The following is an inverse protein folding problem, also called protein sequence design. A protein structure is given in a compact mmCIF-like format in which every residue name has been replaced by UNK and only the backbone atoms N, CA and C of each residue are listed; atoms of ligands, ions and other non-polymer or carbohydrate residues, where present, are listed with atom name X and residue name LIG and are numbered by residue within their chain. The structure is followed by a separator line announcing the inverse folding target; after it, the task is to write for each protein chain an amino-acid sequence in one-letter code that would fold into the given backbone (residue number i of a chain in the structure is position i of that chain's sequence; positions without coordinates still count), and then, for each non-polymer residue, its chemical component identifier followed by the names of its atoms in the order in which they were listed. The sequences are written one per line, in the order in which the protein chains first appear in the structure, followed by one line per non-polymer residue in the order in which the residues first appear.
data_IF_076420755205
#
_entry.id   IF_076420755205
#
_cell.length_a   1.000
_cell.length_b   1.000
_cell.length_c   1.000
_cell.angle_alpha   90.00
_cell.angle_beta   90.00
_cell.angle_gamma   90.00
#
_symmetry.space_group_name_H-M   'P 1'
#
loop_
_entity.id
_entity.type
_entity.pdbx_description
1 polymer ?
#
# COMPACT_ATOMS: atom_id res chain seq x y z
N UNK A 1 -33.88 -5.61 1.46
CA UNK A 1 -32.45 -4.87 0.89
C UNK A 1 -31.71 -6.24 1.04
N UNK A 2 -31.00 -6.67 -0.50
CA UNK A 2 -29.83 -7.96 -0.54
C UNK A 2 -28.63 -7.10 0.32
N UNK A 3 -28.02 -8.16 0.98
CA UNK A 3 -26.93 -8.23 1.57
C UNK A 3 -25.86 -8.51 0.94
N UNK A 4 -24.54 -7.73 0.20
CA UNK A 4 -23.99 -8.26 -0.65
C UNK A 4 -22.92 -7.99 -0.13
N UNK A 5 -22.49 -9.51 0.25
CA UNK A 5 -20.86 -10.05 0.31
C UNK A 5 -20.09 -9.63 -1.14
N UNK A 6 -19.20 -9.24 -1.04
CA UNK A 6 -18.32 -9.35 -2.32
C UNK A 6 -17.51 -10.83 -2.63
N UNK A 7 -18.38 -11.65 -3.52
CA UNK A 7 -18.45 -13.09 -3.77
C UNK A 7 -16.94 -12.82 -4.89
N UNK A 8 -16.66 -11.55 -5.38
CA UNK A 8 -15.18 -11.49 -6.20
C UNK A 8 -14.06 -11.45 -5.69
N UNK A 9 -13.22 -11.75 -6.67
CA UNK A 9 -11.61 -11.99 -6.34
C UNK A 9 -11.42 -9.97 -6.08
N UNK A 10 -10.93 -9.71 -4.87
CA UNK A 10 -10.12 -8.83 -4.29
C UNK A 10 -9.07 -8.89 -4.56
N UNK A 11 -8.52 -7.61 -5.05
CA UNK A 11 -7.00 -7.75 -5.70
C UNK A 11 -6.38 -6.22 -4.94
N UNK A 12 -6.92 -5.43 -4.16
CA UNK A 12 -6.19 -4.20 -3.56
C UNK A 12 -7.45 -3.60 -2.16
N UNK A 13 -7.41 -3.00 -1.37
CA UNK A 13 -7.95 -2.22 -0.71
C UNK A 13 -7.17 -0.97 0.05
N UNK A 14 -8.22 -0.08 -0.04
CA UNK A 14 -7.83 1.54 0.55
C UNK A 14 -8.70 2.01 2.05
N UNK A 15 -7.87 2.02 2.94
CA UNK A 15 -9.56 2.56 4.21
C UNK A 15 -8.67 3.92 4.33
N UNK A 16 -9.79 4.31 4.45
CA UNK A 16 -9.54 6.02 5.32
C UNK A 16 -8.57 6.09 6.47
N UNK A 17 -7.86 7.54 6.29
CA UNK A 17 -7.14 7.69 7.68
C UNK A 17 -7.94 7.48 8.31
N UNK A 18 -9.34 7.90 8.92
CA UNK A 18 -10.36 7.70 9.44
C UNK A 18 -10.94 6.31 10.21
N UNK A 19 -10.55 5.59 9.53
CA UNK A 19 -11.39 4.23 9.18
C UNK A 19 -11.76 3.56 10.65
N UNK A 20 -10.41 4.09 11.92
CA UNK A 20 -11.12 3.49 12.95
C UNK A 20 -12.29 4.07 13.48
N UNK A 21 -12.91 5.33 13.34
CA UNK A 21 -13.87 6.31 13.26
C UNK A 21 -15.04 6.14 12.53
N UNK A 22 -14.84 5.96 11.08
CA UNK A 22 -15.87 6.24 9.46
C UNK A 22 -16.04 4.88 9.37
N UNK A 23 -15.37 4.17 9.35
CA UNK A 23 -15.30 2.60 8.87
C UNK A 23 -14.92 2.38 7.28
N UNK A 24 -14.75 3.13 6.54
CA UNK A 24 -15.06 3.52 5.39
C UNK A 24 -13.45 2.82 4.37
N UNK A 25 -13.73 2.06 3.75
CA UNK A 25 -12.79 1.12 2.94
C UNK A 25 -13.19 0.82 1.55
N UNK A 26 -12.49 0.81 0.36
CA UNK A 26 -12.38 0.53 -0.65
C UNK A 26 -11.53 -0.48 -1.00
N UNK A 27 -12.70 -1.23 -2.13
CA UNK A 27 -11.98 -2.61 -2.25
C UNK A 27 -11.88 -2.61 -4.22
N UNK A 28 -10.53 -2.88 -4.45
CA UNK A 28 -10.71 -2.99 -5.94
C UNK A 28 -10.70 -4.58 -6.03
N UNK A 29 -11.39 -5.06 -6.98
CA UNK A 29 -11.76 -6.42 -7.71
C UNK A 29 -11.73 -6.49 -8.92
N UNK A 30 -11.88 -7.61 -9.22
CA UNK A 30 -12.34 -8.45 -10.90
C UNK A 30 -13.07 -7.90 -11.11
N UNK A 31 -14.14 -7.26 -10.66
CA UNK A 31 -15.26 -7.11 -10.91
C UNK A 31 -15.93 -4.99 -10.70
N UNK A 32 -15.04 -4.58 -10.57
CA UNK A 32 -14.85 -3.17 -10.19
C UNK A 32 -14.31 -2.97 -8.56
N UNK A 33 -14.71 -1.66 -8.53
CA UNK A 33 -14.98 -1.04 -6.99
C UNK A 33 -16.17 -1.33 -6.07
N UNK A 34 -15.36 -1.38 -4.86
CA UNK A 34 -16.48 -1.56 -3.86
C UNK A 34 -16.16 -0.54 -2.85
N UNK A 35 -16.63 -0.39 -1.84
CA UNK A 35 -17.00 0.84 -1.34
C UNK A 35 -17.75 0.14 0.35
N UNK A 36 -17.02 -0.21 1.51
CA UNK A 36 -17.57 -0.42 2.57
C UNK A 36 -17.58 0.85 3.48
N UNK A 37 -18.57 1.28 4.39
CA UNK A 37 -18.49 2.40 5.34
C UNK A 37 -19.04 1.89 6.85
N UNK A 38 -19.04 0.52 7.05
CA UNK A 38 -19.43 -0.41 7.88
C UNK A 38 -18.16 -1.13 8.75
N UNK A 39 -17.01 -0.89 8.63
CA UNK A 39 -15.96 -1.85 8.68
C UNK A 39 -16.10 -3.05 7.79
N UNK A 40 -16.91 -2.83 6.83
CA UNK A 40 -16.76 -4.69 5.86
C UNK A 40 -17.98 -5.39 6.54
N UNK A 41 -18.81 -4.82 7.51
CA UNK A 41 -20.20 -5.65 7.19
C UNK A 41 -20.81 -6.11 5.84
N UNK A 42 -20.83 -4.68 5.48
CA UNK A 42 -21.98 -4.74 3.86
C UNK A 42 -20.71 -3.88 2.75
N UNK A 43 -21.16 -4.21 1.70
CA UNK A 43 -20.49 -3.22 0.42
C UNK A 43 -21.23 -3.19 -0.69
N UNK A 44 -20.89 -1.78 -1.36
CA UNK A 44 -21.66 -1.01 -2.36
C UNK A 44 -20.60 -1.12 -3.20
N UNK A 45 -20.86 -1.18 -4.62
CA UNK A 45 -20.36 -1.10 -6.04
C UNK A 45 -20.31 0.17 -6.37
N UNK A 46 -19.14 0.93 -6.46
CA UNK A 46 -18.75 2.46 -6.90
C UNK A 46 -19.32 2.57 -7.99
N UNK A 47 -19.31 1.76 -9.19
CA UNK A 47 -19.54 1.69 -10.44
C UNK A 47 -21.44 1.79 -10.30
N UNK A 48 -22.04 1.15 -9.64
CA UNK A 48 -23.48 0.74 -9.63
C UNK A 48 -24.35 1.37 -10.75
N UNK A 49 -24.28 1.55 -12.02
CA UNK A 49 -25.63 2.21 -13.11
C UNK A 49 -24.74 2.94 -14.14
N UNK A 50 -23.56 2.88 -13.79
CA UNK A 50 -22.28 2.89 -15.12
C UNK A 50 -22.08 1.75 -16.02
N UNK A 51 -22.73 1.31 -16.92
CA UNK A 51 -23.09 0.52 -17.90
C UNK A 51 -21.86 0.24 -18.31
N UNK A 52 -20.49 1.07 -18.18
CA UNK A 52 -19.16 0.76 -18.93
C UNK A 52 -18.29 0.42 -18.66
N UNK A 53 -18.88 0.40 -16.53
CA UNK A 53 -17.48 0.65 -15.67
C UNK A 53 -18.15 -0.64 -14.41
N UNK A 54 -19.75 -1.33 -14.83
CA UNK A 54 -19.97 -2.54 -14.26
C UNK A 54 -19.02 -3.55 -14.88
N UNK A 55 -18.91 -4.53 -13.78
CA UNK A 55 -17.73 -5.66 -14.20
C UNK A 55 -16.41 -5.45 -14.64
N UNK A 56 -15.75 -4.09 -14.71
CA UNK A 56 -14.42 -3.70 -14.93
C UNK A 56 -13.49 -4.15 -13.71
N UNK A 57 -12.25 -4.72 -14.30
CA UNK A 57 -10.86 -5.24 -13.66
C UNK A 57 -10.61 -3.83 -13.16
N UNK A 58 -10.31 -3.99 -11.74
CA UNK A 58 -9.86 -2.61 -10.85
C UNK A 58 -8.45 -3.25 -10.16
N UNK A 59 -7.35 -2.88 -10.59
CA UNK A 59 -5.85 -3.53 -10.14
C UNK A 59 -5.56 -2.67 -8.57
N UNK A 60 -5.94 -1.45 -8.98
CA UNK A 60 -4.97 -0.73 -7.89
C UNK A 60 -6.20 0.34 -6.97
N UNK A 61 -6.05 0.71 -6.09
CA UNK A 61 -6.71 1.90 -5.13
C UNK A 61 -6.24 2.57 -4.28
N UNK A 62 -6.05 4.19 -4.31
CA UNK A 62 -5.81 4.83 -3.05
C UNK A 62 -6.83 6.25 -2.63
N UNK A 63 -6.45 5.73 -1.06
CA UNK A 63 -7.34 6.64 -0.46
C UNK A 63 -6.16 8.19 -0.26
N UNK A 64 -6.42 9.15 -0.19
CA UNK A 64 -5.95 10.49 0.10
C UNK A 64 -5.94 10.70 1.28
N UNK A 65 -4.42 11.02 1.47
CA UNK A 65 -4.94 11.02 3.25
C UNK A 65 -5.25 12.31 3.63
N UNK A 66 -5.74 13.43 3.19
CA UNK A 66 -6.86 14.31 3.53
C UNK A 66 -7.98 13.97 3.42
N UNK A 67 -8.59 12.57 3.11
CA UNK A 67 -9.64 11.74 2.33
C UNK A 67 -10.61 12.59 3.39
N UNK A 68 -11.01 12.82 4.78
CA UNK A 68 -11.96 13.22 5.38
C UNK A 68 -12.74 14.78 5.29
N UNK A 69 -11.54 15.66 4.57
CA UNK A 69 -11.76 16.77 4.04
C UNK A 69 -12.13 16.59 2.19
N UNK A 70 -10.99 16.01 1.55
CA UNK A 70 -11.37 16.28 0.73
C UNK A 70 -12.02 15.05 -0.67
N UNK A 71 -12.48 13.83 -0.17
CA UNK A 71 -13.13 12.84 -0.77
C UNK A 71 -12.48 12.11 -1.64
N UNK A 72 -11.17 12.11 -1.86
CA UNK A 72 -10.57 11.76 -2.92
C UNK A 72 -10.19 10.29 -2.98
N UNK A 73 -11.04 9.79 -3.98
CA UNK A 73 -10.06 8.55 -3.87
C UNK A 73 -9.65 7.94 -5.90
N UNK A 74 -8.37 7.53 -5.56
CA UNK A 74 -8.20 7.09 -7.26
C UNK A 74 -8.14 5.60 -7.70
N UNK A 75 -8.38 5.23 -8.72
CA UNK A 75 -8.74 3.81 -8.88
C UNK A 75 -8.08 3.05 -10.36
N UNK A 76 -7.13 2.34 -10.45
CA UNK A 76 -7.07 1.49 -11.87
C UNK A 76 -8.23 1.45 -12.18
N UNK A 77 -8.34 1.66 -13.51
CA UNK A 77 -9.30 0.78 -14.79
C UNK A 77 -8.86 0.44 -15.86
N UNK A 78 -8.86 -0.13 -16.61
CA UNK A 78 -8.42 -0.42 -17.99
C UNK A 78 -8.46 0.47 -18.43
N UNK A 79 -6.86 1.14 -18.97
CA UNK A 79 -6.60 2.14 -19.81
C UNK A 79 -6.65 3.56 -19.43
N UNK A 80 -6.85 3.46 -17.87
CA UNK A 80 -6.98 4.94 -17.11
C UNK A 80 -6.75 4.75 -15.76
N UNK A 81 -7.30 5.77 -15.32
CA UNK A 81 -7.71 6.11 -14.08
C UNK A 81 -8.78 6.99 -13.53
N UNK A 82 -9.63 6.08 -12.34
CA UNK A 82 -10.92 6.70 -12.57
C UNK A 82 -10.36 7.15 -10.96
N UNK A 83 -11.16 8.92 -10.89
CA UNK A 83 -10.46 9.81 -9.94
C UNK A 83 -12.09 9.83 -9.21
N UNK A 84 -12.39 9.99 -8.10
CA UNK A 84 -13.19 11.03 -7.40
C UNK A 84 -12.94 11.64 -6.10
N UNK A 85 -13.75 12.58 -5.90
CA UNK A 85 -13.33 14.11 -4.89
C UNK A 85 -14.61 13.96 -4.34
N UNK A 86 -15.53 12.87 -4.08
CA UNK A 86 -16.65 13.02 -3.14
C UNK A 86 -16.98 11.19 -2.75
N UNK A 87 -15.78 10.87 -2.50
CA UNK A 87 -16.00 9.49 -1.72
C UNK A 87 -16.87 8.65 -2.46
N UNK A 88 -16.07 8.73 -3.55
CA UNK A 88 -16.53 7.24 -4.28
C UNK A 88 -17.74 7.34 -4.80
N UNK A 89 -18.64 8.33 -4.48
CA UNK A 89 -19.94 8.83 -5.20
C UNK A 89 -20.07 8.95 -6.53
N UNK A 90 -19.01 9.97 -7.10
CA UNK A 90 -18.84 10.38 -9.04
C UNK A 90 -17.26 9.89 -9.38
N UNK A 91 -17.96 9.87 -10.39
CA UNK A 91 -15.85 9.16 -11.14
C UNK A 91 -15.57 10.48 -12.73
N UNK A 92 -14.36 10.58 -12.47
CA UNK A 92 -13.72 11.37 -13.67
C UNK A 92 -13.08 10.31 -13.95
N UNK A 93 -12.54 10.51 -15.10
CA UNK A 93 -11.50 8.92 -15.76
C UNK A 93 -10.61 9.78 -16.58
N UNK A 94 -9.46 10.05 -16.37
CA UNK A 94 -8.06 10.30 -17.01
C UNK A 94 -7.56 8.90 -18.09
N UNK A 95 -7.53 9.39 -18.97
CA UNK A 95 -6.66 8.32 -20.31
C UNK A 95 -4.99 8.45 -19.76
N UNK A 96 -4.81 7.02 -19.58
CA UNK A 96 -2.74 7.14 -19.44
C UNK A 96 -2.83 7.25 -21.69
N UNK A 97 -1.17 7.49 -21.18
CA UNK A 97 -0.68 7.58 -22.35
C UNK A 97 -0.55 5.88 -23.37
N UNK A 98 -0.68 5.72 -24.56
CA UNK A 98 -0.17 4.77 -25.87
C UNK A 98 1.39 4.32 -25.70
N UNK A 99 1.57 3.29 -25.36
CA UNK A 99 0.81 1.55 -24.91
C UNK A 99 0.61 2.12 -23.06
N UNK A 100 -0.89 1.78 -22.76
CA UNK A 100 -1.80 1.81 -21.72
C UNK A 100 -1.11 0.67 -20.44
N UNK A 101 0.00 1.67 -19.84
CA UNK A 101 0.57 0.72 -18.24
C UNK A 101 -0.76 0.27 -18.03
N UNK A 102 0.36 -1.10 -17.20
CA UNK A 102 -0.61 -1.76 -16.22
C UNK A 102 -0.04 -1.01 -14.87
N UNK A 103 -1.16 -0.75 -14.49
CA UNK A 103 -0.75 0.49 -12.61
C UNK A 103 -1.05 -1.01 -12.08
N UNK A 104 -0.01 -1.10 -11.34
CA UNK A 104 0.26 -1.81 -9.54
C UNK A 104 0.07 -1.28 -8.56
N UNK A 105 0.58 -0.14 -8.16
CA UNK A 105 1.00 0.56 -6.97
C UNK A 105 0.42 1.83 -7.25
N UNK A 106 -0.29 2.47 -6.31
CA UNK A 106 -0.65 4.15 -6.32
C UNK A 106 0.60 4.68 -4.98
N UNK A 107 1.01 5.56 -4.84
CA UNK A 107 1.26 6.39 -3.77
C UNK A 107 0.82 7.79 -3.86
N UNK A 108 0.48 8.71 -2.71
CA UNK A 108 -0.10 9.81 -2.74
C UNK A 108 1.05 10.82 -1.82
N UNK A 109 1.27 11.77 -1.92
CA UNK A 109 2.15 12.83 -1.18
C UNK A 109 0.86 12.95 -0.07
N UNK A 110 1.95 12.68 1.45
CA UNK A 110 1.08 13.45 2.89
C UNK A 110 0.83 14.41 2.62
N UNK A 111 0.94 15.77 2.14
CA UNK A 111 0.44 16.92 1.87
C UNK A 111 -0.46 16.95 0.25
N UNK A 112 -1.13 15.81 -0.40
CA UNK A 112 -1.69 15.41 -0.93
C UNK A 112 -3.09 16.90 -0.94
N UNK A 113 -3.61 17.27 -0.53
CA UNK A 113 -4.29 17.88 -0.46
C UNK A 113 -4.61 19.17 -0.82
N UNK A 114 -2.90 19.93 -0.26
CA UNK A 114 -2.17 21.35 -1.11
C UNK A 114 -1.59 21.09 -2.03
N UNK A 115 -0.71 19.90 -2.55
CA UNK A 115 0.29 19.46 -3.55
C UNK A 115 -0.34 18.63 -4.90
N UNK A 116 -1.10 18.23 -4.60
CA UNK A 116 -2.32 17.58 -5.46
C UNK A 116 -1.36 16.18 -5.81
N UNK A 117 0.18 15.92 -5.63
CA UNK A 117 0.90 14.85 -6.26
C UNK A 117 0.39 13.67 -5.95
N UNK A 118 0.48 12.96 -6.97
CA UNK A 118 0.24 11.26 -6.80
C UNK A 118 1.26 10.61 -7.75
N UNK A 119 1.23 9.44 -7.66
CA UNK A 119 2.25 8.13 -8.17
C UNK A 119 1.87 7.32 -8.72
N UNK A 120 2.02 6.43 -9.42
CA UNK A 120 1.84 5.05 -9.29
C UNK A 120 2.97 4.05 -10.68
N UNK A 121 3.18 2.86 -9.74
CA UNK A 121 4.26 2.40 -10.17
C UNK A 121 3.57 1.08 -11.56
N UNK A 122 4.09 0.64 -12.59
CA UNK A 122 3.25 -0.36 -13.42
C UNK A 122 4.53 -1.53 -13.74
N UNK A 123 3.66 -2.19 -14.11
CA UNK A 123 4.37 -3.72 -14.21
C UNK A 123 5.26 -3.53 -15.42
N UNK A 124 5.02 -2.49 -16.41
CA UNK A 124 6.57 -2.40 -17.37
C UNK A 124 6.66 -1.41 -17.65
N UNK A 125 6.39 -0.25 -17.48
CA UNK A 125 6.08 1.37 -17.82
C UNK A 125 6.62 1.92 -17.02
N UNK A 126 7.00 1.43 -15.71
CA UNK A 126 8.19 2.49 -14.90
C UNK A 126 6.85 2.94 -13.96
N UNK A 127 6.96 4.65 -13.48
CA UNK A 127 6.27 5.10 -12.64
C UNK A 127 5.69 6.53 -13.36
N UNK A 128 4.59 6.42 -13.01
CA UNK A 128 3.93 7.99 -13.58
C UNK A 128 3.80 8.68 -12.32
N UNK A 129 3.24 10.40 -12.77
CA UNK A 129 3.46 11.50 -11.58
C UNK A 129 2.42 11.73 -12.16
N UNK A 130 1.38 12.75 -11.68
CA UNK A 130 0.26 13.49 -11.12
C UNK A 130 0.89 14.50 -10.22
N UNK A 131 0.61 15.95 -10.72
CA UNK A 131 0.22 17.04 -10.32
C UNK A 131 -0.70 17.61 -10.36
N UNK A 132 -1.92 17.49 -10.83
CA UNK A 132 -3.39 17.72 -10.87
C UNK A 132 -4.31 16.73 -9.94
N UNK A 133 -3.94 16.13 -9.21
CA UNK A 133 -4.70 15.41 -8.38
C UNK A 133 -4.81 13.40 -8.91
N UNK A 134 -4.46 13.45 -9.84
CA UNK A 134 -4.95 12.39 -10.65
C UNK A 134 -5.43 12.60 -12.43
N UNK A 135 -6.03 13.84 -12.67
CA UNK A 135 -6.56 14.27 -14.10
C UNK A 135 -5.49 13.80 -15.30
N UNK A 136 -4.22 14.26 -14.58
CA UNK A 136 -3.21 14.07 -16.03
C UNK A 136 -2.26 12.75 -15.48
N UNK A 137 -1.18 12.54 -16.16
CA UNK A 137 -0.31 11.64 -15.60
C UNK A 137 0.69 11.68 -17.14
N UNK A 138 2.07 11.49 -16.62
CA UNK A 138 3.12 12.04 -17.36
C UNK A 138 3.90 11.17 -16.56
N UNK A 139 4.82 9.86 -17.48
CA UNK A 139 6.06 9.46 -17.10
C UNK A 139 7.20 9.91 -16.84
N UNK A 140 7.82 9.59 -15.38
CA UNK A 140 8.69 9.64 -15.21
C UNK A 140 10.18 8.80 -14.55
N UNK A 141 10.81 8.62 -15.86
CA UNK A 141 11.83 7.11 -15.28
C UNK A 141 12.91 7.29 -15.54
N UNK A 142 13.44 8.78 -15.64
CA UNK A 142 15.02 9.10 -15.67
C UNK A 142 16.26 8.52 -14.96
N UNK A 143 16.95 7.67 -14.89
CA UNK A 143 17.35 6.64 -14.32
C UNK A 143 17.13 5.80 -13.31
N UNK A 144 15.53 5.43 -13.75
CA UNK A 144 14.85 4.04 -13.50
C UNK A 144 15.19 3.12 -14.72
N UNK A 145 16.15 2.28 -14.53
CA UNK A 145 16.77 1.02 -15.69
C UNK A 145 15.57 0.24 -15.56
N UNK A 146 15.22 -0.83 -14.42
CA UNK A 146 13.71 -1.44 -14.33
C UNK A 146 12.82 -0.92 -14.59
N UNK A 147 11.92 -0.84 -15.33
CA UNK A 147 10.65 -0.16 -15.47
C UNK A 147 9.54 -1.48 -15.20
N UNK A 148 9.74 -2.78 -14.70
CA UNK A 148 8.68 -3.61 -13.80
C UNK A 148 8.37 -2.88 -12.04
N UNK A 149 7.94 -1.81 -12.19
CA UNK A 149 7.45 -1.64 -10.44
C UNK A 149 6.28 -2.22 -9.74
N UNK A 150 6.59 -2.90 -8.88
CA UNK A 150 5.12 -3.42 -8.19
C UNK A 150 5.08 -2.43 -6.77
N UNK A 151 5.75 -2.11 -6.31
CA UNK A 151 5.67 -1.87 -4.80
C UNK A 151 5.98 0.06 -5.16
N UNK A 152 5.46 1.02 -4.52
CA UNK A 152 6.10 2.27 -3.95
C UNK A 152 5.76 2.91 -2.75
N UNK A 153 5.98 3.33 -2.43
CA UNK A 153 6.35 4.13 -0.89
C UNK A 153 6.83 5.81 -0.74
N UNK A 154 6.06 7.00 -0.26
CA UNK A 154 6.88 7.68 -0.21
C UNK A 154 6.97 8.38 1.33
N UNK A 155 8.24 9.15 1.05
CA UNK A 155 8.75 9.70 2.64
C UNK A 155 7.65 10.05 3.60
N UNK A 156 7.57 10.18 4.96
CA UNK A 156 7.00 10.75 5.21
C UNK A 156 7.32 12.56 5.26
N UNK A 157 8.61 12.64 5.31
CA UNK A 157 9.20 14.15 5.02
C UNK A 157 9.28 14.48 3.51
N UNK A 158 8.36 14.19 2.83
CA UNK A 158 8.11 14.55 1.22
C UNK A 158 8.02 15.79 1.41
N UNK A 159 7.17 16.67 1.75
CA UNK A 159 7.08 17.99 1.69
C UNK A 159 8.72 18.41 1.37
N UNK A 160 9.43 18.01 2.65
CA UNK A 160 10.90 19.08 2.41
C UNK A 160 11.84 17.81 1.22
N UNK A 161 12.16 16.57 1.50
CA UNK A 161 13.08 15.94 1.57
C UNK A 161 12.49 15.83 -0.22
N UNK A 162 11.64 15.31 -0.70
CA UNK A 162 10.64 15.31 -2.25
C UNK A 162 11.30 13.94 -2.48
N UNK A 163 11.26 12.78 -1.40
CA UNK A 163 11.73 11.27 -2.04
C UNK A 163 10.60 10.28 -1.45
N UNK A 164 10.53 9.37 -2.64
CA UNK A 164 10.29 8.53 -2.80
C UNK A 164 10.92 6.83 -3.16
N UNK A 165 10.21 5.98 -2.91
CA UNK A 165 10.93 4.55 -3.24
C UNK A 165 10.15 3.71 -4.22
N UNK A 166 10.71 3.03 -5.26
CA UNK A 166 9.92 2.18 -6.20
C UNK A 166 10.59 1.02 -5.96
N UNK A 167 9.82 -0.21 -5.83
CA UNK A 167 10.52 -1.85 -5.55
C UNK A 167 10.60 -2.31 -7.11
N UNK A 168 11.29 -2.94 -7.65
CA UNK A 168 10.86 -3.20 -8.72
C UNK A 168 11.50 -4.50 -8.72
N UNK A 169 11.40 -5.54 -10.21
CA UNK A 169 12.41 -6.79 -10.29
C UNK A 169 13.84 -7.12 -9.99
N UNK A 170 14.39 -5.99 -9.63
CA UNK A 170 15.46 -5.76 -9.53
C UNK A 170 16.06 -4.91 -8.53
N UNK A 171 15.63 -4.86 -7.73
CA UNK A 171 15.82 -4.28 -6.51
C UNK A 171 14.79 -3.11 -5.90
N UNK A 172 15.05 -2.03 -4.86
CA UNK A 172 14.92 -0.54 -4.10
C UNK A 172 15.64 -0.07 -5.11
N UNK A 173 14.37 1.22 -6.11
CA UNK A 173 15.14 2.48 -6.52
C UNK A 173 14.73 3.68 -5.58
N UNK A 174 15.37 4.69 -5.54
CA UNK A 174 15.61 5.94 -4.40
C UNK A 174 14.95 7.09 -5.42
N UNK A 175 14.05 7.99 -5.74
CA UNK A 175 13.26 8.97 -6.69
C UNK A 175 13.44 9.90 -5.37
N UNK A 176 14.01 11.33 -6.30
CA UNK A 176 14.15 12.64 -5.60
C UNK A 176 13.44 13.48 -6.85
N UNK A 177 13.45 14.84 -6.37
CA UNK A 177 12.73 15.96 -6.97
C UNK A 177 11.48 15.49 -7.28
N UNK A 178 10.77 14.86 -5.95
CA UNK A 178 9.31 14.34 -6.58
C UNK A 178 9.27 13.37 -8.11
N UNK A 179 10.50 12.61 -7.75
CA UNK A 179 10.12 11.37 -8.88
C UNK A 179 10.76 11.68 -10.02
N UNK A 180 11.48 13.04 -10.27
CA UNK A 180 12.05 12.94 -11.42
C UNK A 180 13.32 12.65 -11.77
N UNK A 181 13.99 12.04 -10.81
CA UNK A 181 14.89 11.52 -10.84
C UNK A 181 15.39 10.46 -10.02
N UNK A 182 15.60 8.92 -10.54
CA UNK A 182 15.83 8.01 -10.18
C UNK A 182 17.32 7.52 -9.94
N UNK A 183 17.54 6.96 -8.34
CA UNK A 183 18.95 6.05 -8.61
C UNK A 183 18.56 4.77 -7.73
N UNK A 184 19.48 3.51 -8.40
CA UNK A 184 19.45 2.36 -7.65
C UNK A 184 19.78 2.58 -6.14
N UNK A 185 18.81 1.65 -4.77
CA UNK A 185 19.32 1.62 -3.66
C UNK A 185 20.10 0.02 -3.41
N UNK A 186 21.47 0.31 -2.96
CA UNK A 186 22.37 -0.92 -2.40
C UNK A 186 21.80 -1.96 -1.50
N UNK A 187 21.07 -2.27 -1.71
CA UNK A 187 20.41 -3.22 -1.09
C UNK A 187 21.02 -4.92 -1.29
N UNK A 188 21.38 -5.21 0.00
CA UNK A 188 22.15 -6.72 -0.14
C UNK A 188 21.46 -7.91 -0.66
N UNK A 189 20.69 -8.07 -1.00
CA UNK A 189 20.12 -9.20 -1.60
C UNK A 189 20.24 -8.94 -3.12
N UNK A 190 21.14 -9.92 -3.87
CA UNK A 190 21.82 -9.51 -5.31
C UNK A 190 20.01 -9.89 -6.54
N UNK A 191 19.69 -8.57 -6.80
CA UNK A 191 18.67 -8.62 -7.74
C UNK A 191 17.43 -9.16 -7.66
N UNK A 192 17.07 -8.96 -6.58
CA UNK A 192 15.66 -9.43 -6.30
C UNK A 192 14.20 -8.79 -6.92
N UNK A 193 13.25 -9.07 -6.87
CA UNK A 193 11.83 -8.61 -7.36
C UNK A 193 11.63 -7.87 -5.80
N UNK A 194 11.16 -7.10 -5.64
CA UNK A 194 10.92 -6.07 -4.41
C UNK A 194 9.39 -6.22 -4.64
N UNK A 195 8.01 -7.06 -4.03
CA UNK A 195 6.77 -7.13 -3.68
C UNK A 195 6.20 -5.74 -3.12
N UNK A 196 6.77 -5.29 -1.72
CA UNK A 196 6.10 -4.60 -0.81
C UNK A 196 7.24 -3.59 -0.34
N UNK A 197 6.67 -2.65 -0.17
CA UNK A 197 7.30 -1.43 0.24
C UNK A 197 6.87 -0.74 1.73
N UNK A 198 7.35 -0.40 2.68
CA UNK A 198 6.76 0.83 3.79
C UNK A 198 7.96 1.33 3.86
N UNK A 199 7.60 2.45 4.37
CA UNK A 199 8.66 4.28 4.64
C UNK A 199 8.27 4.30 6.37
N UNK A 200 8.63 4.62 7.12
CA UNK A 200 8.10 5.28 8.31
C UNK A 200 9.44 6.64 8.43
N UNK A 201 8.76 7.00 9.91
CA UNK A 201 9.88 8.22 9.86
C UNK A 201 10.68 7.82 11.28
N UNK A 202 11.75 7.96 11.24
CA UNK A 202 13.24 7.66 11.86
C UNK A 202 13.84 8.79 12.58
N UNK A 203 13.68 9.00 13.43
CA UNK A 203 14.19 10.91 14.26
C UNK A 203 13.66 11.85 13.49
N UNK A 204 14.21 13.18 13.15
CA UNK A 204 13.82 14.23 12.81
C UNK A 204 13.97 14.08 11.39
N UNK A 205 15.14 13.82 10.91
CA UNK A 205 15.46 13.89 9.35
C UNK A 205 15.34 12.39 8.64
N UNK A 206 15.49 11.41 9.46
CA UNK A 206 15.32 9.96 8.87
C UNK A 206 14.81 9.36 8.49
N UNK A 207 14.39 8.51 7.33
CA UNK A 207 13.11 7.33 7.37
C UNK A 207 13.98 5.49 7.53
N UNK A 208 12.96 5.03 8.22
CA UNK A 208 13.21 3.77 8.35
C UNK A 208 12.67 3.02 6.97
N UNK A 209 13.13 2.23 6.26
CA UNK A 209 12.62 1.23 4.67
C UNK A 209 12.63 0.60 5.25
N UNK A 210 11.21 -0.27 5.23
CA UNK A 210 11.45 -2.21 4.84
C UNK A 210 10.75 -2.29 3.47
N UNK A 211 12.00 -3.52 3.07
CA UNK A 211 11.37 -3.96 1.46
C UNK A 211 11.25 -5.41 1.82
N UNK A 212 10.30 -5.98 1.19
CA UNK A 212 9.68 -6.81 0.95
C UNK A 212 10.41 -7.42 0.00
N UNK A 213 10.81 -9.02 -0.26
CA UNK A 213 11.52 -9.73 -1.50
C UNK A 213 10.48 -10.88 -1.85
N UNK A 214 10.70 -11.26 -3.07
CA UNK A 214 9.70 -12.67 -3.81
C UNK A 214 10.73 -13.61 -3.44
N UNK A 215 11.83 -14.16 -2.74
CA UNK A 215 12.44 -15.18 -2.24
C UNK A 215 13.63 -14.71 -1.38
N UNK A 216 13.88 -14.06 -0.59
CA UNK A 216 14.46 -13.73 0.37
C UNK A 216 14.52 -12.95 1.65
N UNK A 217 12.88 -13.12 2.42
CA UNK A 217 12.93 -12.24 3.23
C UNK A 217 12.55 -11.09 3.38
N UNK A 218 12.88 -10.26 4.18
CA UNK A 218 12.49 -9.29 4.70
C UNK A 218 13.56 -7.91 5.03
N UNK A 219 13.73 -7.07 4.14
CA UNK A 219 15.00 -6.40 4.37
C UNK A 219 14.96 -5.15 5.17
N UNK A 220 15.57 -4.29 6.42
CA UNK A 220 14.83 -3.42 6.99
C UNK A 220 16.33 -2.09 6.77
N UNK A 221 16.02 -0.58 6.57
CA UNK A 221 17.05 -0.25 6.53
C UNK A 221 16.39 1.13 7.86
N UNK A 222 17.29 1.36 8.65
CA UNK A 222 17.35 2.18 9.81
C UNK A 222 17.46 3.61 9.76
N UNK A 223 19.06 4.09 8.56
CA UNK A 223 19.12 5.01 8.01
C UNK A 223 18.98 5.72 6.85
N UNK A 224 17.83 5.92 6.24
CA UNK A 224 17.52 6.47 5.06
C UNK A 224 18.02 5.36 3.75
N UNK A 225 18.13 4.07 3.68
CA UNK A 225 18.67 3.48 2.60
C UNK A 225 20.29 2.60 2.27
N UNK A 226 20.28 3.62 3.26
CA UNK A 226 22.40 4.06 3.58
C UNK A 226 22.79 2.71 4.21
N UNK A 227 22.40 1.70 5.11
CA UNK A 227 22.73 0.28 5.50
C UNK A 227 21.67 -0.66 5.35
N UNK A 228 21.38 -1.42 5.39
CA UNK A 228 20.50 -2.69 5.52
C UNK A 228 20.94 -4.18 6.18
N UNK A 229 19.62 -4.47 7.20
CA UNK A 229 19.89 -5.65 7.73
C UNK A 229 18.76 -6.47 7.28
N UNK A 230 19.09 -7.57 6.90
CA UNK A 230 18.09 -9.11 6.64
C UNK A 230 17.61 -9.20 8.50
N UNK A 231 16.10 -9.04 8.14
CA UNK A 231 15.53 -10.08 9.48
C UNK A 231 15.86 -11.49 9.58
N UNK A 232 15.28 -11.75 10.58
CA UNK A 232 16.31 -13.13 10.73
C UNK A 232 15.13 -14.35 9.86
N UNK A 233 15.92 -15.00 8.95
CA UNK A 233 15.18 -15.72 8.11
C UNK A 233 14.29 -17.16 9.32
N UNK A 234 14.44 -17.83 9.69
CA UNK A 234 13.42 -18.38 10.54
C UNK A 234 12.20 -17.32 11.26
N UNK A 235 12.51 -16.38 11.07
CA UNK A 235 11.25 -15.24 11.29
C UNK A 235 10.77 -14.90 9.88
N UNK A 236 11.14 -14.14 9.01
CA UNK A 236 10.56 -13.58 7.94
C UNK A 236 11.22 -14.25 6.56
N UNK A 237 12.05 -15.15 6.32
CA UNK A 237 13.14 -15.46 5.47
C UNK A 237 12.39 -16.00 3.84
N UNK A 238 11.27 -16.63 3.78
CA UNK A 238 10.47 -16.69 2.28
C UNK A 238 10.05 -15.69 1.54
N UNK A 239 9.00 -15.39 1.38
CA UNK A 239 8.04 -14.52 0.22
C UNK A 239 7.92 -13.76 1.45
N UNK A 240 7.52 -12.31 1.19
CA UNK A 240 7.16 -11.36 1.76
C UNK A 240 6.53 -10.28 0.70
N UNK A 241 5.46 -11.03 1.01
CA UNK A 241 3.90 -10.26 -0.09
C UNK A 241 3.22 -8.94 0.34
N UNK A 242 3.26 -8.74 1.70
CA UNK A 242 3.05 -7.27 2.01
C UNK A 242 3.64 -7.19 3.34
N UNK A 243 4.09 -5.77 3.03
CA UNK A 243 4.32 -4.77 4.47
C UNK A 243 3.28 -3.57 5.02
N UNK A 244 2.60 -3.36 5.95
CA UNK A 244 1.83 -2.36 6.51
C UNK A 244 2.32 -2.02 7.28
N UNK A 245 2.54 -0.43 7.01
CA UNK A 245 3.27 -0.11 9.08
C UNK A 245 2.30 1.50 9.08
N UNK A 246 2.71 2.10 10.58
CA UNK A 246 2.10 2.91 10.79
C UNK A 246 2.31 3.26 12.12
N UNK A 247 2.83 4.79 12.39
CA UNK A 247 3.25 5.67 13.81
C UNK A 247 1.77 5.30 14.72
N UNK A 248 1.40 4.72 15.75
CA UNK A 248 0.72 5.37 16.76
C UNK A 248 0.64 6.31 17.24
N UNK A 249 -0.61 6.70 17.87
CA UNK A 249 -0.49 8.21 18.86
C UNK A 249 0.60 8.61 19.96
N UNK A 250 0.94 7.28 20.38
CA UNK A 250 1.95 7.43 21.67
C UNK A 250 3.21 7.56 20.92
N UNK A 251 3.59 7.23 19.42
CA UNK A 251 4.60 7.61 19.16
C UNK A 251 5.68 5.94 18.45
N UNK A 252 4.94 4.72 19.13
CA UNK A 252 5.15 3.51 18.48
C UNK A 252 5.06 3.26 17.12
N UNK A 253 6.07 2.80 16.31
CA UNK A 253 6.10 2.31 15.32
C UNK A 253 4.87 0.96 15.12
N UNK A 254 3.65 0.53 14.23
CA UNK A 254 3.86 -0.71 14.37
C UNK A 254 3.80 -1.10 12.86
N UNK A 255 4.51 -2.34 12.59
CA UNK A 255 4.67 -2.77 11.46
C UNK A 255 4.13 -4.33 11.36
N UNK A 256 3.07 -4.48 10.41
CA UNK A 256 3.09 -6.09 9.89
C UNK A 256 3.08 -6.31 8.38
N UNK A 257 3.67 -8.17 8.79
CA UNK A 257 4.10 -8.65 7.49
C UNK A 257 3.77 -10.10 7.42
N UNK A 258 3.15 -9.76 5.78
CA UNK A 258 2.77 -11.08 5.25
C UNK A 258 3.32 -11.85 4.09
N UNK A 259 3.73 -12.92 4.91
CA UNK A 259 4.84 -13.59 4.47
C UNK A 259 3.86 -15.13 3.66
N UNK A 260 4.92 -15.68 3.33
CA UNK A 260 4.10 -17.36 2.48
C UNK A 260 3.29 -17.97 4.05
N UNK A 261 4.39 -18.06 5.07
CA UNK A 261 3.42 -18.80 5.89
C UNK A 261 3.30 -18.55 7.44
N UNK A 262 3.71 -16.98 7.27
CA UNK A 262 3.50 -16.04 8.77
C UNK A 262 2.59 -15.09 8.58
N UNK A 263 1.98 -14.36 9.41
CA UNK A 263 2.01 -13.38 9.48
C UNK A 263 2.48 -12.82 11.01
N UNK A 264 3.63 -11.90 10.61
CA UNK A 264 4.44 -11.06 11.47
C UNK A 264 4.17 -9.47 11.93
N UNK A 265 3.72 -9.51 13.47
CA UNK A 265 4.10 -7.90 13.88
C UNK A 265 4.94 -7.49 14.45
N UNK A 266 5.39 -6.29 14.54
CA UNK A 266 6.24 -5.07 15.15
C UNK A 266 5.50 -4.34 15.71
N UNK A 267 5.92 -3.82 17.46
CA UNK A 267 5.57 -2.77 18.11
C UNK A 267 6.51 -1.61 17.92
N UNK A 268 7.80 -1.96 17.58
CA UNK A 268 9.41 -0.81 17.35
C UNK A 268 9.90 -0.72 16.15
N UNK A 269 8.97 -0.97 15.03
CA UNK A 269 9.20 -0.54 14.21
C UNK A 269 10.06 -1.26 13.08
N UNK A 270 9.99 -2.40 13.39
CA UNK A 270 10.41 -3.95 12.84
C UNK A 270 11.84 -4.35 13.52
N UNK A 271 12.34 -3.97 15.07
CA UNK A 271 13.62 -4.04 15.63
C UNK A 271 13.29 -5.52 15.92
N UNK A 272 11.81 -5.85 16.81
CA UNK A 272 11.69 -7.25 17.73
C UNK A 272 9.94 -7.88 16.44
N UNK A 273 10.08 -9.18 16.26
CA UNK A 273 8.98 -9.58 15.55
C UNK A 273 8.44 -10.56 16.42
N UNK A 274 6.89 -10.63 16.51
CA UNK A 274 6.12 -11.80 16.71
C UNK A 274 5.39 -12.43 16.03
N UNK A 275 4.93 -13.36 15.59
CA UNK A 275 3.97 -14.29 15.02
C UNK A 275 3.11 -13.89 15.54
N UNK A 276 1.66 -13.32 14.37
CA UNK A 276 0.38 -13.31 15.11
C UNK A 276 -0.31 -14.45 15.27
N UNK A 277 -0.95 -14.87 16.53
CA UNK A 277 -1.59 -16.05 16.63
C UNK A 277 -3.12 -16.08 16.60
N UNK A 278 -3.85 -16.89 16.34
CA UNK A 278 -5.03 -16.77 16.04
C UNK A 278 -6.18 -16.53 15.35
N UNK A 279 -5.30 -16.43 13.71
CA UNK A 279 -5.55 -15.90 12.75
C UNK A 279 -6.56 -17.00 12.19
N UNK A 280 -8.09 -16.31 12.11
CA UNK A 280 -9.21 -17.10 11.12
C UNK A 280 -8.53 -16.95 9.68
N UNK A 281 -8.26 -18.88 9.38
CA UNK A 281 -7.80 -19.15 8.19
C UNK A 281 -6.04 -19.40 8.15
N UNK A 282 -5.68 -19.81 6.31
CA UNK A 282 -4.29 -19.75 6.17
C UNK A 282 -3.91 -18.25 5.58
N UNK A 283 -2.43 -18.16 5.83
CA UNK A 283 -1.61 -16.60 5.05
C UNK A 283 -2.18 -16.43 3.57
N UNK A 284 -2.97 -17.75 3.19
CA UNK A 284 -2.87 -17.57 1.77
C UNK A 284 -4.40 -16.51 1.54
N UNK A 285 -5.38 -16.60 2.61
CA UNK A 285 -6.62 -16.25 2.29
C UNK A 285 -6.58 -14.61 2.75
N UNK A 286 -4.83 -13.85 3.17
CA UNK A 286 -5.21 -13.02 3.48
C UNK A 286 -4.78 -11.59 2.39
N UNK A 287 -5.77 -11.24 1.69
CA UNK A 287 -5.60 -10.03 0.27
C UNK A 287 -4.69 -8.93 1.08
N UNK A 288 -5.03 -8.36 2.05
CA UNK A 288 -4.61 -7.10 2.03
C UNK A 288 -3.93 -6.80 3.76
N UNK A 289 -2.96 -6.18 4.08
CA UNK A 289 -3.26 -5.45 5.17
C UNK A 289 -3.18 -4.02 5.41
N UNK A 290 -3.87 -3.60 6.92
CA UNK A 290 -3.71 -1.95 6.92
C UNK A 290 -3.72 -2.28 8.42
N UNK A 291 -3.05 -1.34 8.92
CA UNK A 291 -2.59 -0.44 10.21
C UNK A 291 -3.43 0.82 10.23
N UNK A 292 -4.39 1.39 11.35
CA UNK A 292 -4.55 2.19 11.67
C UNK A 292 -3.79 3.12 12.93
N UNK A 293 -3.80 4.42 13.12
CA UNK A 293 -2.95 5.31 14.49
C UNK A 293 -3.39 5.03 15.47
N UNK A 294 -4.90 4.93 15.14
CA UNK A 294 -6.14 5.11 16.71
C UNK A 294 -6.03 3.63 17.19
N UNK A 295 -5.36 2.67 17.26
CA UNK A 295 -4.96 1.55 17.23
C UNK A 295 -4.79 0.62 16.09
N UNK A 296 -3.92 -0.89 16.03
CA UNK A 296 -3.86 -1.35 15.01
C UNK A 296 -4.94 -2.36 14.93
N UNK A 297 -5.67 -1.84 14.22
CA UNK A 297 -6.51 -3.03 13.65
C UNK A 297 -6.18 -3.76 12.30
N UNK A 298 -5.72 -5.03 12.26
CA UNK A 298 -5.02 -5.28 10.93
C UNK A 298 -6.94 -5.80 9.96
N UNK A 299 -6.69 -5.73 8.90
CA UNK A 299 -7.87 -5.94 8.02
C UNK A 299 -6.87 -6.62 7.45
N UNK A 300 -7.89 -8.03 8.11
CA UNK A 300 -7.52 -9.85 7.20
C UNK A 300 -9.31 -9.79 6.34
N UNK A 301 -9.06 -10.08 5.16
CA UNK A 301 -9.53 -10.92 4.18
C UNK A 301 -9.85 -12.05 4.33
N UNK A 302 -11.07 -13.09 4.70
CA UNK A 302 -11.15 -14.12 4.44
C UNK A 302 -11.85 -14.57 3.33
N UNK A 303 -12.26 -15.61 2.78
CA UNK A 303 -12.62 -15.76 1.56
C UNK A 303 -14.00 -15.61 0.87
N UNK A 304 -15.13 -15.17 2.15
CA UNK A 304 -16.11 -14.37 2.46
C UNK A 304 -16.28 -13.42 2.34
N UNK A 305 -15.14 -12.42 1.73
CA UNK A 305 -14.88 -11.02 1.64
C UNK A 305 -15.58 -9.97 2.92
N UNK A 306 -15.70 -10.68 4.22
CA UNK A 306 -15.54 -10.31 5.39
C UNK A 306 -14.10 -9.23 5.92
N UNK A 307 -14.19 -8.38 6.32
CA UNK A 307 -12.80 -7.55 7.19
C UNK A 307 -13.31 -8.09 8.40
N UNK A 308 -11.75 -9.04 8.81
CA UNK A 308 -11.71 -9.39 10.33
C UNK A 308 -11.40 -8.30 11.06
N UNK A 309 -11.57 -7.56 12.02
CA UNK A 309 -10.12 -6.93 13.33
C UNK A 309 -9.32 -8.01 13.54
N UNK A 310 -8.83 -7.95 13.18
CA UNK A 310 -7.24 -8.84 14.19
C UNK A 310 -6.73 -7.78 14.82
N UNK A 311 -6.95 -7.93 16.58
CA UNK A 311 -6.31 -7.42 17.99
C UNK A 311 -4.77 -7.67 17.57
N UNK A 312 -4.07 -6.31 17.58
CA UNK A 312 -2.56 -6.54 17.29
C UNK A 312 -1.94 -7.41 18.69
N UNK A 313 -1.53 -7.93 18.52
CA UNK A 313 -0.62 -9.02 19.53
C UNK A 313 -0.71 -8.37 20.82
N UNK A 314 -0.89 -8.55 22.06
CA UNK A 314 -0.22 -7.99 22.98
C UNK A 314 0.98 -8.26 23.61
N UNK A 315 2.36 -7.78 23.16
CA UNK A 315 3.65 -7.88 23.23
C UNK A 315 3.74 -8.17 24.59
N UNK A 316 3.59 -9.45 24.84
CA UNK A 316 4.16 -9.28 26.62
C UNK A 316 5.45 -9.17 26.93
N UNK A 317 6.24 -8.70 27.31
CA UNK A 317 7.60 -8.03 27.63
C UNK A 317 8.49 -9.55 28.21
N UNK A 318 7.86 -10.52 27.85
CA UNK A 318 8.73 -11.87 27.77
C UNK A 318 9.08 -12.28 26.84
N UNK A 319 10.43 -11.86 26.86
CA UNK A 319 11.57 -12.49 25.59
C UNK A 319 11.16 -13.94 25.77
N UNK A 320 12.41 -14.41 24.69
CA UNK A 320 12.16 -15.54 24.26
C UNK A 320 12.79 -16.96 25.54
N UNK A 321 12.20 -17.30 25.84
CA UNK A 321 12.99 -18.58 26.24
C UNK A 321 13.42 -19.80 25.69
#
# INVERSE_FOLDING_TARGET
MMTSEIENRVIALAASPAFGSDGTCFAASDQGLFKTVDRGETWSSCFAGMAQLEQVLTTAVAVSPAFAHDGTVLTAIPGGIGRSTDRGLTWQFARLPLPQPVVTSFALSPDFANDRLAFFGSMLDGVFRSEDGGQTWTAWNSGLFDRSVLAMAVSPNFSSDQTLFAGSSSGVYRGTNRGRAWHPVDVPCERHTILSLAVMAAGTDGYRILAGTEAHGLWISSNSGGTWRQVDRDVAGGTIHMIASATGDSGDDHTIVLGDDALMCSADGGMAWHAVEGMPGQTEDIAELIITSAGPKVLVRTVDGRIHPIPMPVMNDNGPR
#
